data_IF_292113882033
#
_entry.id   IF_292113882033
#
_cell.length_a   1.000
_cell.length_b   1.000
_cell.length_c   1.000
_cell.angle_alpha   90.00
_cell.angle_beta   90.00
_cell.angle_gamma   90.00
#
_symmetry.space_group_name_H-M   'P 1'
#
loop_
_entity.id
_entity.type
_entity.pdbx_description
1 polymer ?
#
# COMPACT_ATOMS: atom_id res chain seq x y z
N UNK A 1 -11.71 -4.01 -10.58
CA UNK A 1 -10.67 -4.98 -9.81
C UNK A 1 -9.45 -3.87 -9.75
N UNK A 2 -9.46 -4.36 -8.25
CA UNK A 2 -8.61 -3.19 -7.50
C UNK A 2 -7.10 -4.35 -7.01
N UNK A 3 -6.23 -3.47 -6.51
CA UNK A 3 -4.92 -3.87 -6.13
C UNK A 3 -4.96 -3.95 -4.81
N UNK A 4 -4.05 -4.82 -4.27
CA UNK A 4 -4.10 -4.89 -2.60
C UNK A 4 -2.25 -5.30 -2.33
N UNK A 5 -1.75 -4.43 -1.07
CA UNK A 5 -0.55 -4.58 -0.62
C UNK A 5 -0.74 -4.67 1.06
N UNK A 6 -0.19 -6.36 1.60
CA UNK A 6 0.52 -6.80 2.31
C UNK A 6 1.26 -6.34 3.08
N UNK A 7 1.37 -5.37 4.30
CA UNK A 7 2.13 -5.14 4.98
C UNK A 7 3.16 -6.04 6.36
N UNK A 8 4.09 -6.40 6.64
CA UNK A 8 4.68 -7.22 7.88
C UNK A 8 4.37 -5.70 9.17
N UNK A 9 4.62 -6.16 10.41
CA UNK A 9 4.96 -5.49 11.57
C UNK A 9 6.17 -4.38 12.06
N UNK A 10 6.60 -4.35 10.32
CA UNK A 10 7.75 -3.09 10.39
C UNK A 10 6.73 -1.97 9.30
N UNK A 11 5.65 -2.09 8.55
CA UNK A 11 5.04 -1.41 7.50
C UNK A 11 5.51 -1.74 6.00
N UNK A 12 6.47 -2.88 5.76
CA UNK A 12 7.21 -3.09 5.01
C UNK A 12 6.10 -3.94 3.84
N UNK A 13 5.65 -4.06 2.79
CA UNK A 13 5.30 -4.44 1.98
C UNK A 13 5.71 -5.72 1.45
N UNK A 14 4.99 -6.87 1.79
CA UNK A 14 5.75 -8.20 1.80
C UNK A 14 4.94 -8.70 0.65
N UNK A 15 3.81 -8.53 0.26
CA UNK A 15 3.02 -9.03 -0.99
C UNK A 15 1.74 -8.18 -1.96
N UNK A 16 1.60 -8.14 -3.17
CA UNK A 16 0.41 -7.48 -3.72
C UNK A 16 -0.23 -7.97 -4.55
N UNK A 17 -1.67 -8.19 -4.61
CA UNK A 17 -1.93 -8.75 -5.25
C UNK A 17 -3.46 -8.07 -5.92
N UNK A 18 -4.44 -8.95 -6.64
CA UNK A 18 -4.94 -8.38 -7.41
C UNK A 18 -6.21 -8.68 -6.57
N UNK A 19 -7.48 -8.21 -6.28
CA UNK A 19 -8.78 -8.59 -5.59
C UNK A 19 -9.68 -7.81 -6.12
N UNK A 20 -10.70 -7.69 -5.51
CA UNK A 20 -12.30 -7.24 -6.46
C UNK A 20 -12.06 -5.89 -6.41
N UNK A 21 -13.15 -4.92 -6.59
CA UNK A 21 -13.22 -3.36 -6.50
C UNK A 21 -13.52 -3.10 -5.23
N UNK A 22 -12.79 -1.82 -5.42
CA UNK A 22 -12.76 -1.13 -3.74
C UNK A 22 -14.38 -0.92 -3.38
N UNK A 23 -15.50 -0.98 -4.25
CA UNK A 23 -16.76 -0.29 -4.25
C UNK A 23 -17.55 -1.79 -3.74
N UNK A 24 -16.69 -2.71 -3.28
CA UNK A 24 -17.77 -4.05 -3.37
C UNK A 24 -17.27 -4.18 -1.70
N UNK A 25 -18.30 -4.54 -1.25
CA UNK A 25 -18.27 -5.66 0.19
C UNK A 25 -18.08 -7.45 0.16
N UNK A 26 -16.53 -7.65 0.55
CA UNK A 26 -17.01 -8.71 1.10
C UNK A 26 -17.62 -9.05 2.96
N UNK A 27 -18.57 -10.50 2.51
CA UNK A 27 -19.34 -10.51 3.43
C UNK A 27 -19.34 -9.20 4.49
N UNK A 28 -20.20 -8.25 4.21
CA UNK A 28 -20.23 -6.64 4.64
C UNK A 28 -18.90 -6.08 5.30
N UNK A 29 -17.72 -6.76 5.24
CA UNK A 29 -16.77 -5.67 5.29
C UNK A 29 -16.52 -5.31 4.36
N UNK A 30 -15.29 -4.03 3.75
CA UNK A 30 -14.53 -3.19 3.42
C UNK A 30 -13.51 -4.23 2.70
N UNK A 31 -13.06 -4.42 1.83
CA UNK A 31 -12.04 -5.20 0.85
C UNK A 31 -10.63 -5.15 1.71
N UNK A 32 -10.45 -3.86 2.32
CA UNK A 32 -9.18 -3.67 3.27
C UNK A 32 -9.25 -4.60 4.22
N UNK A 33 -10.39 -4.60 4.71
CA UNK A 33 -10.39 -5.63 6.34
C UNK A 33 -10.41 -6.72 6.01
N UNK A 34 -11.30 -7.29 4.87
CA UNK A 34 -11.75 -8.51 4.28
C UNK A 34 -10.15 -8.67 4.36
N UNK A 35 -9.68 -8.51 3.48
CA UNK A 35 -8.04 -9.22 2.94
C UNK A 35 -7.03 -9.42 4.59
N UNK A 36 -7.43 -8.27 5.23
CA UNK A 36 -6.43 -7.93 6.44
C UNK A 36 -7.01 -8.84 7.29
N UNK A 37 -7.80 -9.18 7.35
CA UNK A 37 -8.43 -10.35 8.82
C UNK A 37 -8.16 -11.88 7.77
N UNK A 38 -8.15 -12.19 6.63
CA UNK A 38 -7.95 -13.30 5.58
C UNK A 38 -6.66 -13.69 5.88
N UNK A 39 -5.68 -12.89 6.02
CA UNK A 39 -3.82 -12.98 5.96
C UNK A 39 -3.78 -13.07 7.30
N UNK A 40 -4.63 -12.14 7.84
CA UNK A 40 -3.75 -12.05 9.48
C UNK A 40 -2.98 -10.94 9.26
N UNK A 41 -2.97 -9.85 8.49
CA UNK A 41 -1.82 -8.82 8.35
C UNK A 41 -2.62 -7.77 7.75
N UNK A 42 -1.68 -6.65 7.88
CA UNK A 42 -2.27 -5.23 7.38
C UNK A 42 -2.53 -5.07 6.10
N UNK A 43 -3.35 -4.88 5.19
CA UNK A 43 -3.53 -4.82 4.30
C UNK A 43 -3.79 -3.53 3.74
N UNK A 44 -3.50 -2.96 2.27
CA UNK A 44 -3.91 -1.58 1.97
C UNK A 44 -3.65 -2.05 0.47
N UNK A 45 -5.40 -1.31 0.28
CA UNK A 45 -5.16 -0.80 -1.10
C UNK A 45 -4.01 -0.01 -1.90
N UNK A 46 -3.73 -0.21 -3.10
CA UNK A 46 -2.70 0.21 -3.60
C UNK A 46 -3.30 0.52 -5.50
N UNK A 47 -2.75 1.71 -5.93
CA UNK A 47 -3.36 1.65 -7.72
C UNK A 47 -2.19 2.43 -8.49
N UNK A 48 -1.82 2.25 -9.29
CA UNK A 48 -1.10 2.51 -10.42
C UNK A 48 -1.24 4.22 -10.54
N UNK A 49 -2.66 4.80 -10.64
CA UNK A 49 -3.45 6.05 -10.56
C UNK A 49 -3.66 6.53 -9.15
N UNK A 50 -2.63 5.74 -8.02
CA UNK A 50 -3.09 6.86 -6.79
C UNK A 50 -2.62 8.10 -6.62
N UNK A 51 -1.63 8.19 -7.21
CA UNK A 51 -1.23 10.17 -7.58
C UNK A 51 -2.39 10.73 -7.71
N UNK A 52 -3.62 10.46 -8.96
CA UNK A 52 -3.93 10.93 -9.86
C UNK A 52 -5.69 11.59 -9.04
N UNK A 53 -5.82 9.80 -7.98
CA UNK A 53 -7.13 9.82 -7.39
C UNK A 53 -6.91 10.29 -5.90
N UNK A 54 -5.61 10.95 -5.75
CA UNK A 54 -5.70 12.00 -4.59
C UNK A 54 -5.45 10.97 -3.29
N UNK A 55 -5.30 9.53 -3.41
CA UNK A 55 -4.79 8.94 -2.49
C UNK A 55 -3.36 7.85 -2.33
N UNK A 56 -2.91 7.66 -1.20
CA UNK A 56 -1.71 6.95 -1.59
C UNK A 56 -0.34 7.08 -2.43
N UNK A 57 -0.37 8.19 -3.25
CA UNK A 57 0.74 8.48 -3.90
C UNK A 57 1.08 7.85 -4.69
N UNK A 58 1.34 6.47 -4.85
CA UNK A 58 1.79 5.71 -5.80
C UNK A 58 1.82 4.35 -5.33
N UNK A 59 1.99 3.43 -6.01
CA UNK A 59 1.64 1.81 -6.42
C UNK A 59 2.63 1.40 -5.77
N UNK A 60 2.33 0.28 -4.25
CA UNK A 60 3.15 -0.41 -3.92
C UNK A 60 3.87 -1.51 -4.04
N UNK A 61 4.89 -1.20 -4.08
CA UNK A 61 6.14 -2.50 -4.34
C UNK A 61 6.46 -2.81 -3.18
N UNK A 62 6.86 -4.55 -3.75
CA UNK A 62 7.42 -5.51 -2.55
C UNK A 62 8.91 -4.35 -2.51
N UNK A 63 8.78 -4.50 -0.86
CA UNK A 63 9.98 -3.39 0.15
C UNK A 63 9.49 -2.51 -0.04
N UNK A 64 8.76 -1.85 -0.23
CA UNK A 64 7.98 -0.27 0.43
C UNK A 64 7.61 -0.19 1.38
N UNK A 65 7.94 1.09 1.75
CA UNK A 65 7.23 1.06 3.61
C UNK A 65 6.29 2.22 3.55
N UNK A 66 5.14 1.50 4.05
CA UNK A 66 3.91 2.57 4.46
C UNK A 66 4.02 3.40 5.38
N UNK A 67 3.93 4.78 5.10
CA UNK A 67 3.91 5.83 6.31
C UNK A 67 2.35 6.15 6.23
N UNK A 68 2.25 6.00 7.88
CA UNK A 68 0.78 6.40 8.04
C UNK A 68 0.37 7.59 8.62
N UNK A 69 1.37 8.47 8.58
CA UNK A 69 0.74 10.05 8.80
C UNK A 69 0.79 10.62 7.25
N UNK A 70 1.46 10.48 6.26
CA UNK A 70 0.56 10.93 4.80
C UNK A 70 -0.01 9.65 3.91
N UNK A 71 -0.08 8.37 4.65
CA UNK A 71 -1.07 8.01 4.29
C UNK A 71 -0.46 7.48 2.82
N UNK A 72 0.78 7.06 3.11
CA UNK A 72 1.10 6.82 1.17
C UNK A 72 2.58 5.63 1.72
N UNK A 73 2.85 4.91 0.10
CA UNK A 73 3.80 4.43 -0.20
C UNK A 73 5.28 5.08 -0.29
N UNK A 74 5.76 4.66 0.18
CA UNK A 74 7.61 4.88 -0.15
C UNK A 74 8.51 4.11 -0.11
N UNK A 75 9.22 3.74 -1.59
CA UNK A 75 9.78 3.07 -2.47
C UNK A 75 11.30 2.87 -1.52
N UNK A 76 11.38 1.58 -1.87
CA UNK A 76 13.27 1.10 -0.64
C UNK A 76 14.44 2.12 -1.19
N UNK A 77 14.89 2.84 -0.49
CA UNK A 77 16.16 3.61 -0.82
C UNK A 77 17.35 2.91 -1.97
N UNK A 78 17.25 3.50 -2.95
CA UNK A 78 18.06 3.10 -4.02
C UNK A 78 19.01 2.93 -4.27
N UNK A 79 19.97 3.78 -3.68
CA UNK A 79 21.15 4.05 -3.41
C UNK A 79 21.27 4.99 -2.17
N UNK A 80 22.42 4.18 -1.49
CA UNK A 80 22.98 4.59 -0.21
C UNK A 80 22.96 6.54 -0.22
N UNK A 81 23.69 7.00 -1.43
CA UNK A 81 23.95 8.04 -1.10
C UNK A 81 22.76 9.19 -1.47
N UNK A 82 21.16 8.02 -1.91
CA UNK A 82 20.17 9.41 -2.06
C UNK A 82 19.79 9.64 -0.34
N UNK A 83 18.86 10.90 -0.55
CA UNK A 83 18.55 11.56 0.98
C UNK A 83 16.84 11.67 0.34
N UNK A 84 16.40 11.19 1.12
CA UNK A 84 14.76 11.02 0.87
C UNK A 84 14.03 12.11 1.04
N UNK A 85 13.53 13.25 0.33
CA UNK A 85 12.93 14.58 0.07
C UNK A 85 12.04 14.71 1.22
N UNK A 86 11.36 16.00 1.15
CA UNK A 86 9.79 16.21 2.15
C UNK A 86 8.92 16.12 1.62
N UNK A 87 8.95 15.10 0.44
CA UNK A 87 7.62 14.40 -0.33
C UNK A 87 7.83 13.14 -0.42
N UNK A 88 8.99 12.04 0.27
CA UNK A 88 9.20 11.13 0.55
C UNK A 88 9.65 10.46 -0.90
N UNK A 89 10.04 11.21 -1.78
CA UNK A 89 10.95 10.44 -3.18
C UNK A 89 12.31 11.25 -3.03
N UNK A 90 12.84 9.89 -3.54
CA UNK A 90 14.64 9.84 -3.14
C UNK A 90 15.62 10.58 -4.49
#
# INVERSE_FOLDING_TARGET
MAHYAFLDTNNVVTEVIVGIDETELIKGLDTETWYGNFRGQICKRTSYNAAINGYRKQYAGIGYTYDHVRDEFVAPKPYPSWTLDENNDW
#
